data_IF_546548089545
#
_entry.id   IF_546548089545
#
_cell.length_a   1.000
_cell.length_b   1.000
_cell.length_c   1.000
_cell.angle_alpha   90.00
_cell.angle_beta   90.00
_cell.angle_gamma   90.00
#
_symmetry.space_group_name_H-M   'P 1'
#
loop_
_entity.id
_entity.type
_entity.pdbx_description
1 polymer ?
#
# COMPACT_ATOMS: atom_id res chain seq x y z
N UNK A 1 -33.95 21.83 -3.94
CA UNK A 1 -34.85 22.56 -4.44
C UNK A 1 -35.73 22.22 -5.41
N UNK A 2 -35.39 20.61 -6.68
CA UNK A 2 -36.18 20.81 -7.28
C UNK A 2 -37.51 19.48 -6.76
N UNK A 3 -37.12 18.97 -5.59
CA UNK A 3 -38.43 18.30 -4.38
C UNK A 3 -39.57 18.99 -3.87
N UNK A 4 -38.45 20.54 -4.02
CA UNK A 4 -39.64 21.79 -3.37
C UNK A 4 -40.49 22.31 -4.39
N UNK A 5 -39.93 22.32 -5.54
CA UNK A 5 -40.75 22.89 -6.97
C UNK A 5 -41.92 21.91 -6.94
N UNK A 6 -41.24 20.75 -7.22
CA UNK A 6 -43.07 19.71 -7.43
C UNK A 6 -43.91 19.74 -6.52
N UNK A 7 -42.97 19.64 -4.60
CA UNK A 7 -44.58 20.34 -3.79
C UNK A 7 -45.04 20.87 -3.86
N UNK A 8 -44.05 22.21 -4.75
CA UNK A 8 -45.46 23.59 -4.95
C UNK A 8 -45.90 23.81 -6.33
N UNK A 9 -46.33 22.23 -7.02
CA UNK A 9 -46.48 21.94 -8.40
C UNK A 9 -46.36 22.62 -9.46
N UNK A 10 -44.99 23.85 -8.82
CA UNK A 10 -45.09 24.40 -10.48
C UNK A 10 -44.80 23.40 -12.16
N UNK A 11 -45.61 24.39 -13.00
CA UNK A 11 -45.72 23.17 -14.27
C UNK A 11 -45.65 24.42 -15.36
N UNK A 12 -44.82 24.12 -16.75
CA UNK A 12 -44.55 25.15 -17.83
C UNK A 12 -43.76 26.24 -17.35
N UNK A 13 -42.82 25.82 -16.51
CA UNK A 13 -42.27 27.09 -16.08
C UNK A 13 -40.30 26.85 -16.80
N UNK A 14 -39.87 28.44 -16.76
CA UNK A 14 -38.56 27.57 -17.36
C UNK A 14 -37.64 27.91 -15.54
N UNK A 15 -36.79 26.74 -15.06
CA UNK A 15 -36.60 26.93 -13.91
C UNK A 15 -35.09 26.35 -14.27
N UNK A 16 -34.42 28.05 -13.53
CA UNK A 16 -32.74 27.69 -13.48
C UNK A 16 -32.02 27.01 -12.25
N UNK A 17 -31.54 26.01 -12.35
CA UNK A 17 -30.84 25.46 -11.00
C UNK A 17 -29.29 25.81 -10.69
N UNK A 18 -28.79 26.57 -9.97
CA UNK A 18 -27.40 26.58 -9.72
C UNK A 18 -26.66 26.39 -8.68
N UNK A 19 -25.21 25.69 -8.77
CA UNK A 19 -25.10 24.55 -7.87
C UNK A 19 -23.32 25.08 -8.49
N UNK A 20 -22.62 25.45 -6.64
CA UNK A 20 -21.22 25.36 -7.32
C UNK A 20 -20.35 24.21 -7.19
N UNK A 21 -20.97 22.97 -6.83
CA UNK A 21 -20.17 21.62 -6.87
C UNK A 21 -20.47 21.45 -8.41
N UNK A 22 -19.29 21.25 -9.09
CA UNK A 22 -19.02 20.77 -10.50
C UNK A 22 -18.78 19.31 -10.68
N UNK A 23 -18.21 19.02 -9.61
CA UNK A 23 -18.78 17.53 -9.35
C UNK A 23 -19.94 16.66 -9.45
N UNK A 24 -20.89 17.22 -8.46
CA UNK A 24 -22.66 17.28 -8.95
C UNK A 24 -22.82 17.26 -10.17
N UNK A 25 -22.46 18.02 -11.04
CA UNK A 25 -22.93 18.30 -12.19
C UNK A 25 -22.22 16.83 -12.95
N UNK A 26 -21.06 16.87 -12.99
CA UNK A 26 -20.35 15.79 -13.50
C UNK A 26 -20.58 14.37 -12.65
N UNK A 27 -21.51 14.41 -12.13
CA UNK A 27 -22.21 12.90 -11.87
C UNK A 27 -23.11 12.92 -12.34
N UNK A 28 -24.17 13.82 -12.15
CA UNK A 28 -25.68 13.95 -13.13
C UNK A 28 -25.41 13.88 -14.53
N UNK A 29 -24.36 13.87 -15.04
CA UNK A 29 -24.10 14.34 -16.87
C UNK A 29 -23.47 12.98 -16.95
N UNK A 30 -22.96 11.92 -15.98
CA UNK A 30 -22.57 10.78 -16.50
C UNK A 30 -22.96 9.31 -16.80
N UNK A 31 -22.88 8.83 -17.69
CA UNK A 31 -23.47 7.77 -18.35
C UNK A 31 -23.80 6.94 -17.11
N UNK A 32 -22.68 6.79 -16.18
CA UNK A 32 -23.34 5.81 -15.38
C UNK A 32 -23.24 6.32 -14.09
N UNK A 33 -24.34 5.89 -13.03
CA UNK A 33 -24.75 6.25 -11.92
C UNK A 33 -24.32 5.47 -10.93
N UNK A 34 -23.09 5.92 -10.10
CA UNK A 34 -22.87 4.63 -8.90
C UNK A 34 -23.41 5.27 -7.53
N UNK A 35 -24.06 5.65 -6.97
CA UNK A 35 -24.55 6.21 -5.92
C UNK A 35 -25.97 6.21 -5.92
N UNK A 36 -26.45 5.87 -4.81
CA UNK A 36 -28.33 6.00 -4.62
C UNK A 36 -28.68 7.65 -4.54
N UNK A 37 -27.72 8.81 -4.13
CA UNK A 37 -27.68 10.01 -3.76
C UNK A 37 -27.90 10.60 -5.44
N UNK A 38 -26.82 9.90 -6.52
CA UNK A 38 -26.71 11.03 -7.00
C UNK A 38 -28.11 10.36 -7.83
N UNK A 39 -28.53 9.08 -8.14
CA UNK A 39 -29.57 8.42 -8.64
C UNK A 39 -30.73 8.95 -8.59
N UNK A 40 -31.52 9.48 -7.02
CA UNK A 40 -32.59 10.14 -6.41
C UNK A 40 -32.40 11.14 -6.45
N UNK A 41 -31.22 12.08 -7.12
CA UNK A 41 -31.26 13.45 -7.34
C UNK A 41 -31.70 13.63 -8.80
N UNK A 42 -30.48 12.69 -9.55
CA UNK A 42 -31.37 12.49 -10.96
C UNK A 42 -32.46 12.60 -11.40
N UNK A 43 -33.17 11.13 -10.61
CA UNK A 43 -34.64 10.74 -11.06
C UNK A 43 -35.43 12.15 -10.60
N UNK A 44 -34.87 13.18 -9.13
CA UNK A 44 -35.92 14.20 -8.78
C UNK A 44 -35.61 15.09 -9.80
N UNK A 45 -34.64 15.40 -10.26
CA UNK A 45 -34.79 17.02 -11.52
C UNK A 45 -35.24 16.28 -12.80
N UNK A 46 -34.89 15.06 -13.18
CA UNK A 46 -35.85 15.05 -14.62
C UNK A 46 -37.24 14.79 -14.32
N UNK A 47 -37.61 14.46 -13.72
CA UNK A 47 -39.29 14.32 -12.81
C UNK A 47 -39.93 15.70 -12.87
N UNK A 48 -38.98 16.92 -12.63
CA UNK A 48 -39.42 17.90 -12.20
C UNK A 48 -39.14 18.48 -13.70
N UNK A 49 -38.11 17.93 -14.67
CA UNK A 49 -37.93 18.58 -15.92
C UNK A 49 -39.06 18.25 -17.42
N UNK A 50 -39.85 17.11 -16.99
CA UNK A 50 -40.92 16.29 -17.25
C UNK A 50 -42.24 17.20 -17.66
N UNK A 51 -41.84 17.95 -16.59
CA UNK A 51 -43.33 19.32 -17.00
C UNK A 51 -42.99 20.57 -16.79
N UNK A 52 -41.83 21.03 -16.49
CA UNK A 52 -40.68 22.46 -16.73
C UNK A 52 -39.86 22.22 -17.60
N UNK A 53 -39.37 23.33 -18.40
CA UNK A 53 -38.13 23.19 -18.75
C UNK A 53 -36.51 23.63 -17.83
N UNK A 54 -36.18 22.93 -17.25
CA UNK A 54 -35.33 23.02 -16.52
C UNK A 54 -34.16 22.73 -16.42
N UNK A 55 -32.93 23.49 -16.51
CA UNK A 55 -31.72 23.90 -16.42
C UNK A 55 -30.85 24.07 -14.90
N UNK A 56 -29.66 23.29 -15.35
CA UNK A 56 -28.77 23.01 -14.14
C UNK A 56 -27.75 23.37 -14.51
N UNK A 57 -27.00 24.54 -13.75
CA UNK A 57 -26.17 25.32 -14.31
C UNK A 57 -25.08 25.48 -13.05
N UNK A 58 -23.64 25.74 -13.39
CA UNK A 58 -22.78 25.48 -12.34
C UNK A 58 -22.16 27.16 -12.47
N UNK A 59 -22.06 27.11 -10.96
CA UNK A 59 -21.59 28.98 -10.42
C UNK A 59 -19.94 28.49 -9.79
N UNK A 60 -19.19 29.69 -10.26
CA UNK A 60 -17.78 29.11 -9.12
C UNK A 60 -18.45 29.59 -7.44
N UNK A 61 -17.43 28.59 -6.85
CA UNK A 61 -17.87 28.53 -5.64
C UNK A 61 -16.89 29.68 -4.86
N UNK A 62 -17.54 30.69 -4.11
CA UNK A 62 -16.92 31.63 -3.36
C UNK A 62 -16.66 32.96 -3.76
N UNK A 63 -17.34 33.07 -4.74
CA UNK A 63 -17.48 34.38 -5.63
C UNK A 63 -18.62 35.62 -5.07
N UNK A 64 -18.98 35.78 -4.16
CA UNK A 64 -20.11 36.83 -4.09
C UNK A 64 -21.53 35.83 -3.85
N UNK A 65 -21.64 35.49 -4.45
CA UNK A 65 -23.03 35.15 -4.82
C UNK A 65 -24.26 34.89 -3.70
N UNK A 66 -24.75 35.88 -3.18
CA UNK A 66 -25.51 35.75 -2.04
C UNK A 66 -26.24 34.14 -2.09
N UNK A 67 -27.10 33.59 -2.82
CA UNK A 67 -27.84 32.30 -2.94
C UNK A 67 -26.78 31.43 -2.59
N UNK A 68 -26.12 31.05 -3.17
CA UNK A 68 -24.48 29.77 -3.06
C UNK A 68 -24.41 30.10 -1.69
N UNK A 69 -23.54 31.26 -1.01
CA UNK A 69 -23.68 31.43 0.19
C UNK A 69 -24.66 30.93 1.53
N UNK A 70 -25.86 31.35 0.98
CA UNK A 70 -27.23 31.28 2.10
C UNK A 70 -27.16 29.47 1.69
N UNK A 71 -27.03 28.99 0.52
CA UNK A 71 -27.45 27.26 0.49
C UNK A 71 -26.05 26.64 1.16
N UNK A 72 -24.91 27.20 1.38
CA UNK A 72 -23.84 26.67 1.79
C UNK A 72 -23.98 26.99 3.61
N UNK A 73 -24.36 27.87 3.91
CA UNK A 73 -24.26 28.00 5.41
C UNK A 73 -25.42 26.99 5.57
N UNK A 74 -26.81 26.72 5.19
CA UNK A 74 -27.80 26.01 5.45
C UNK A 74 -27.32 25.32 5.34
N UNK A 75 -26.53 24.30 4.41
CA UNK A 75 -25.77 23.14 4.53
C UNK A 75 -24.83 22.64 5.81
N UNK A 76 -23.96 23.81 5.88
CA UNK A 76 -22.88 23.95 6.91
C UNK A 76 -23.60 23.42 8.64
N UNK A 77 -24.99 24.53 8.40
CA UNK A 77 -26.09 24.22 9.48
C UNK A 77 -26.71 22.74 9.93
N UNK A 78 -26.64 22.39 8.56
CA UNK A 78 -27.61 20.57 8.74
C UNK A 78 -26.19 19.72 9.23
N UNK A 79 -25.24 20.19 8.59
CA UNK A 79 -24.33 19.35 8.79
C UNK A 79 -23.75 18.83 10.13
N UNK A 80 -23.83 20.18 11.07
CA UNK A 80 -23.78 20.34 12.49
C UNK A 80 -24.96 20.21 13.14
N UNK A 81 -25.66 20.02 12.55
CA UNK A 81 -27.15 19.42 13.61
C UNK A 81 -26.96 17.68 13.86
N UNK A 82 -27.26 17.90 15.14
CA UNK A 82 -27.45 15.80 15.79
C UNK A 82 -28.30 15.29 15.47
N UNK A 83 -27.64 14.20 14.75
CA UNK A 83 -28.92 13.25 13.58
C UNK A 83 -29.72 12.85 14.80
N UNK A 84 -30.91 12.97 14.37
CA UNK A 84 -32.28 12.33 15.02
C UNK A 84 -33.09 11.22 14.23
N UNK A 85 -32.77 9.78 15.00
CA UNK A 85 -33.39 8.79 13.86
C UNK A 85 -32.37 7.23 14.03
N UNK A 86 -32.81 6.04 13.78
CA UNK A 86 -32.08 4.81 13.82
C UNK A 86 -30.93 4.68 13.06
N UNK A 87 -29.47 4.31 13.40
CA UNK A 87 -28.50 4.15 12.37
C UNK A 87 -28.71 3.12 11.28
N UNK A 88 -28.17 3.81 10.65
CA UNK A 88 -27.37 4.22 10.11
C UNK A 88 -27.88 5.40 9.35
N UNK A 89 -27.31 6.82 9.68
CA UNK A 89 -27.98 7.97 9.56
C UNK A 89 -27.26 8.72 7.99
N UNK A 90 -26.61 8.36 7.59
CA UNK A 90 -25.92 8.09 6.20
C UNK A 90 -24.98 7.16 6.04
N UNK A 91 -24.87 6.70 4.75
CA UNK A 91 -24.51 5.22 4.04
C UNK A 91 -23.11 5.57 4.08
N UNK A 92 -22.42 5.17 4.96
CA UNK A 92 -20.63 5.07 4.73
C UNK A 92 -20.13 4.70 3.62
N UNK A 93 -19.51 5.69 2.75
CA UNK A 93 -18.89 5.68 1.35
C UNK A 93 -18.31 4.25 1.54
N UNK A 94 -17.92 3.18 0.00
CA UNK A 94 -17.31 2.42 -0.15
C UNK A 94 -15.89 2.53 -0.06
N UNK A 95 -15.55 3.72 -0.39
CA UNK A 95 -14.38 4.23 -0.24
C UNK A 95 -13.54 4.68 1.12
N UNK A 96 -14.15 4.74 2.56
CA UNK A 96 -14.09 5.38 3.72
C UNK A 96 -13.74 3.55 4.46
N UNK A 97 -15.58 2.99 3.98
CA UNK A 97 -15.48 1.38 4.69
C UNK A 97 -14.10 0.76 3.93
N UNK A 98 -13.54 1.10 3.21
CA UNK A 98 -12.14 0.20 2.39
C UNK A 98 -11.09 0.62 2.97
N UNK A 99 -11.12 1.99 3.25
CA UNK A 99 -9.76 2.45 3.57
C UNK A 99 -9.49 1.61 4.99
N UNK A 100 -10.60 1.84 6.10
CA UNK A 100 -10.28 1.52 7.59
C UNK A 100 -10.25 -0.29 7.13
N UNK A 101 -10.92 -0.51 6.78
CA UNK A 101 -10.86 -2.10 6.43
C UNK A 101 -9.03 -2.54 5.98
N UNK A 102 -8.91 -1.60 4.70
CA UNK A 102 -7.21 -1.98 4.70
C UNK A 102 -6.20 -1.13 5.42
N UNK A 103 -6.61 -0.36 6.48
CA UNK A 103 -5.60 -0.02 7.28
C UNK A 103 -5.45 -0.96 8.61
N UNK A 104 -6.54 -1.41 8.77
CA UNK A 104 -6.83 -2.24 9.89
C UNK A 104 -5.72 -3.89 9.46
N UNK A 105 -6.03 -4.02 8.09
CA UNK A 105 -5.31 -5.17 7.25
C UNK A 105 -3.81 -5.31 7.37
N UNK A 106 -3.30 -4.11 7.03
CA UNK A 106 -1.93 -3.63 7.26
C UNK A 106 -1.16 -3.69 8.10
N UNK A 107 -1.64 -3.16 9.49
CA UNK A 107 -1.28 -2.93 10.73
C UNK A 107 -1.76 -4.36 11.12
N UNK A 108 -2.52 -5.24 11.04
CA UNK A 108 -2.62 -6.36 11.48
C UNK A 108 -1.21 -7.63 11.00
N UNK A 109 -1.24 -7.00 10.16
CA UNK A 109 -0.26 -7.90 9.06
C UNK A 109 1.53 -7.50 9.24
N UNK A 110 1.55 -6.34 9.95
CA UNK A 110 2.90 -5.84 10.75
C UNK A 110 3.02 -6.45 11.67
N UNK A 111 1.96 -6.60 12.36
CA UNK A 111 1.78 -7.48 14.07
C UNK A 111 1.89 -8.54 13.52
N UNK A 112 1.40 -9.20 13.11
CA UNK A 112 1.75 -10.55 12.76
C UNK A 112 2.98 -10.79 12.24
N UNK A 113 3.51 -10.06 11.36
CA UNK A 113 5.09 -10.34 10.61
C UNK A 113 6.12 -10.39 11.84
N UNK A 114 5.77 -9.06 12.86
CA UNK A 114 6.75 -9.02 13.98
C UNK A 114 6.82 -9.91 14.98
N UNK A 115 5.68 -10.57 14.91
CA UNK A 115 5.09 -11.11 16.67
C UNK A 115 5.34 -13.06 16.24
N UNK A 116 5.93 -12.68 15.05
CA UNK A 116 5.49 -14.92 14.67
C UNK A 116 7.08 -15.35 14.74
N UNK A 117 7.34 -16.10 15.83
CA UNK A 117 8.35 -16.49 16.25
C UNK A 117 9.26 -16.94 15.36
N UNK A 118 8.61 -17.66 14.07
CA UNK A 118 9.76 -18.31 12.95
C UNK A 118 10.37 -17.20 11.98
N UNK A 119 10.40 -17.54 10.53
CA UNK A 119 10.85 -16.86 9.58
C UNK A 119 11.95 -16.08 9.73
N UNK A 120 13.00 -16.77 10.64
CA UNK A 120 14.70 -16.38 10.69
C UNK A 120 14.98 -15.76 9.03
N UNK A 121 14.50 -17.19 8.12
CA UNK A 121 15.46 -16.68 6.91
C UNK A 121 14.82 -15.22 6.19
N UNK A 122 13.57 -15.33 5.92
CA UNK A 122 12.81 -14.24 5.51
C UNK A 122 12.86 -12.82 5.81
N UNK A 123 13.35 -12.90 7.58
CA UNK A 123 12.97 -11.65 7.88
C UNK A 123 15.08 -11.08 7.80
N UNK A 124 16.02 -11.93 7.06
CA UNK A 124 17.05 -11.45 6.48
C UNK A 124 17.07 -10.36 5.59
N UNK A 125 16.22 -11.27 4.64
CA UNK A 125 15.72 -10.60 3.33
C UNK A 125 14.48 -9.75 2.96
N UNK A 126 13.66 -9.55 3.87
CA UNK A 126 12.97 -8.64 4.19
C UNK A 126 12.24 -8.15 5.69
N UNK A 127 12.73 -7.12 5.54
CA UNK A 127 12.28 -5.90 6.77
C UNK A 127 11.32 -6.24 7.32
N UNK A 128 9.78 -5.72 6.15
CA UNK A 128 8.34 -5.55 7.04
C UNK A 128 7.52 -6.26 5.49
N UNK A 129 6.50 -6.37 5.70
CA UNK A 129 5.85 -6.91 4.68
C UNK A 129 5.32 -5.87 3.29
N UNK A 130 5.67 -6.16 2.06
CA UNK A 130 5.54 -5.06 1.09
C UNK A 130 4.82 -5.86 0.45
N UNK A 131 3.64 -4.87 -0.27
CA UNK A 131 2.88 -5.00 -1.59
C UNK A 131 3.74 -4.60 -2.34
N UNK A 132 4.90 -3.81 -2.82
CA UNK A 132 5.61 -4.09 -3.95
C UNK A 132 6.41 -5.18 -4.22
N UNK A 133 6.99 -6.20 -2.58
CA UNK A 133 7.84 -7.51 -2.86
C UNK A 133 6.53 -8.21 -3.57
N UNK A 134 5.46 -8.29 -3.08
CA UNK A 134 4.25 -9.72 -3.19
C UNK A 134 4.08 -9.08 -4.91
N UNK A 135 3.56 -8.07 -4.94
CA UNK A 135 3.41 -7.61 -6.73
C UNK A 135 3.99 -8.13 -7.65
N UNK A 136 5.77 -8.08 -7.57
CA UNK A 136 7.10 -8.10 -8.00
C UNK A 136 6.95 -9.57 -7.90
N UNK A 137 6.73 -10.57 -6.85
CA UNK A 137 6.61 -11.73 -7.33
C UNK A 137 5.31 -12.67 -7.80
N UNK A 138 4.23 -12.27 -7.69
CA UNK A 138 3.12 -12.35 -8.58
C UNK A 138 3.71 -12.17 -10.36
N UNK A 139 4.47 -11.32 -10.43
CA UNK A 139 4.78 -10.67 -11.81
C UNK A 139 5.51 -11.94 -12.59
N UNK A 140 6.30 -12.42 -11.12
CA UNK A 140 7.46 -13.35 -11.89
C UNK A 140 6.40 -14.55 -12.78
N UNK A 141 7.30 -15.85 -13.75
CA UNK A 141 6.74 -16.88 -14.47
C UNK A 141 6.94 -17.96 -12.89
N UNK A 142 6.28 -18.86 -12.84
CA UNK A 142 6.38 -20.40 -12.04
C UNK A 142 7.75 -20.54 -11.48
N UNK A 143 8.50 -21.22 -12.90
CA UNK A 143 10.36 -21.21 -12.14
C UNK A 143 10.43 -19.78 -11.52
N UNK A 144 10.84 -18.68 -12.05
CA UNK A 144 11.34 -18.00 -11.15
C UNK A 144 10.70 -17.35 -9.95
N UNK A 145 9.64 -17.25 -9.65
CA UNK A 145 8.66 -17.33 -7.86
C UNK A 145 9.30 -18.94 -7.38
N UNK A 146 9.03 -19.67 -7.64
CA UNK A 146 9.65 -20.62 -7.04
C UNK A 146 11.17 -20.53 -6.58
N UNK A 147 12.11 -20.27 -7.36
CA UNK A 147 13.69 -20.00 -6.83
C UNK A 147 13.45 -18.76 -6.09
N UNK A 148 12.84 -17.41 -6.29
CA UNK A 148 12.85 -16.44 -5.22
C UNK A 148 12.53 -16.96 -3.83
N UNK A 149 11.13 -17.62 -3.61
CA UNK A 149 10.62 -18.06 -2.74
C UNK A 149 11.47 -19.02 -2.14
N UNK A 150 11.91 -20.11 -2.67
CA UNK A 150 13.24 -20.71 -2.00
C UNK A 150 14.34 -19.45 -1.54
N UNK A 151 14.19 -18.92 -1.68
CA UNK A 151 15.90 -18.06 -1.08
C UNK A 151 14.95 -17.10 -0.29
N UNK A 152 14.09 -16.62 -0.36
CA UNK A 152 13.36 -15.48 1.15
C UNK A 152 13.01 -16.64 2.26
N UNK A 153 12.41 -18.21 2.06
CA UNK A 153 12.18 -19.08 2.79
C UNK A 153 13.46 -19.89 3.62
N UNK A 154 14.49 -20.10 2.88
CA UNK A 154 15.32 -20.70 2.99
C UNK A 154 15.28 -22.06 2.71
N UNK A 155 14.04 -22.06 1.91
CA UNK A 155 13.18 -23.96 1.95
C UNK A 155 13.14 -23.85 0.48
N UNK A 156 14.58 -24.26 -0.44
CA UNK A 156 14.95 -24.18 -1.83
C UNK A 156 15.73 -25.12 -2.26
N UNK A 157 16.78 -25.08 -3.11
CA UNK A 157 17.83 -25.97 -3.80
C UNK A 157 19.25 -24.84 -3.26
N UNK A 158 19.32 -24.96 -2.08
CA UNK A 158 20.36 -24.54 -0.85
C UNK A 158 21.19 -26.05 -0.66
N UNK A 159 22.47 -26.21 -0.37
CA UNK A 159 22.77 -27.57 -0.03
C UNK A 159 22.73 -27.90 1.84
N UNK A 160 22.32 -26.37 2.44
CA UNK A 160 21.99 -27.01 3.81
C UNK A 160 20.73 -26.91 3.96
N UNK A 161 19.80 -26.88 3.15
CA UNK A 161 18.25 -27.38 3.31
C UNK A 161 18.25 -28.26 2.62
N UNK A 162 19.00 -29.29 1.48
CA UNK A 162 18.68 -30.13 1.01
C UNK A 162 19.38 -31.64 1.72
N UNK A 163 20.80 -31.13 2.33
CA UNK A 163 21.07 -32.16 3.61
C UNK A 163 20.55 -32.13 4.79
N UNK A 164 19.92 -31.03 5.44
CA UNK A 164 18.77 -31.52 6.53
C UNK A 164 17.61 -32.22 5.94
N UNK A 165 17.32 -31.78 4.73
CA UNK A 165 16.07 -32.90 4.58
C UNK A 165 16.32 -34.33 4.23
N UNK A 166 18.06 -34.71 4.06
CA UNK A 166 17.87 -35.92 3.54
C UNK A 166 18.63 -35.86 2.24
N UNK A 167 18.11 -35.33 1.00
CA UNK A 167 18.34 -35.48 -0.33
C UNK A 167 19.86 -35.43 -0.09
N UNK A 168 21.17 -34.46 -0.08
CA UNK A 168 22.28 -34.18 -0.19
C UNK A 168 23.14 -35.20 1.03
N UNK A 169 23.51 -36.28 0.98
CA UNK A 169 24.25 -37.20 1.71
C UNK A 169 25.69 -36.25 2.05
N UNK A 170 26.56 -35.59 1.34
CA UNK A 170 27.51 -34.62 1.05
C UNK A 170 27.25 -33.71 2.00
N UNK A 171 29.02 -33.11 2.16
CA UNK A 171 28.75 -31.91 3.16
C UNK A 171 28.18 -30.76 2.59
N UNK A 172 27.47 -29.66 3.67
CA UNK A 172 26.57 -28.80 3.21
C UNK A 172 27.11 -27.15 2.64
N UNK A 173 28.66 -27.54 2.40
CA UNK A 173 29.75 -26.67 1.50
C UNK A 173 28.68 -25.96 0.44
N UNK A 174 29.11 -24.25 0.57
CA UNK A 174 28.76 -23.54 -0.65
C UNK A 174 29.73 -24.19 -1.82
N UNK A 175 28.68 -24.51 -3.23
CA UNK A 175 28.84 -24.88 -4.34
C UNK A 175 30.07 -23.96 -4.79
N UNK A 176 29.85 -22.64 -4.44
CA UNK A 176 31.32 -21.70 -5.32
C UNK A 176 32.15 -21.40 -4.32
N UNK A 177 32.23 -21.18 -3.34
CA UNK A 177 33.41 -20.37 -2.58
C UNK A 177 34.07 -21.82 -1.33
N UNK A 178 33.21 -23.04 -1.05
CA UNK A 178 33.60 -24.69 -0.39
C UNK A 178 33.67 -23.84 1.12
N UNK A 179 33.81 -22.66 1.66
CA UNK A 179 34.32 -22.21 2.68
C UNK A 179 33.33 -22.59 4.02
N UNK A 180 31.71 -22.52 4.05
CA UNK A 180 31.22 -22.41 4.96
C UNK A 180 29.81 -22.83 3.87
N UNK A 181 28.71 -23.18 4.88
CA UNK A 181 27.45 -24.05 4.58
C UNK A 181 26.74 -23.33 3.63
N UNK A 182 25.85 -24.06 2.51
CA UNK A 182 25.32 -23.58 1.42
C UNK A 182 23.82 -22.79 1.92
N UNK A 183 23.79 -21.26 2.45
CA UNK A 183 22.81 -20.64 2.96
C UNK A 183 22.39 -19.71 1.99
N UNK A 184 21.17 -19.29 2.30
CA UNK A 184 20.41 -17.99 2.00
C UNK A 184 21.17 -17.09 2.44
N UNK A 185 21.96 -16.69 3.81
CA UNK A 185 22.46 -15.98 4.12
C UNK A 185 23.62 -15.78 3.39
N UNK A 186 24.27 -16.59 3.55
CA UNK A 186 25.22 -16.98 2.91
C UNK A 186 25.72 -16.55 1.39
N UNK A 187 24.28 -17.50 0.31
CA UNK A 187 24.43 -16.90 -0.77
C UNK A 187 23.99 -15.26 -1.15
N UNK A 188 23.54 -14.70 -0.60
CA UNK A 188 22.73 -13.42 -0.75
C UNK A 188 24.00 -12.23 0.05
N UNK A 189 24.54 -12.50 0.99
CA UNK A 189 25.43 -11.82 1.76
C UNK A 189 26.65 -11.48 2.03
N UNK A 190 27.04 -12.81 2.16
CA UNK A 190 28.36 -13.56 2.28
C UNK A 190 29.71 -13.77 1.64
N UNK A 191 28.97 -14.45 0.76
CA UNK A 191 29.69 -15.55 -0.27
C UNK A 191 30.73 -14.49 -1.06
N UNK A 192 32.11 -14.84 -1.09
CA UNK A 192 33.28 -14.48 -1.51
C UNK A 192 33.36 -14.61 -2.81
N UNK A 193 32.75 -15.29 -3.43
CA UNK A 193 33.02 -16.10 -5.03
C UNK A 193 31.72 -15.49 -5.65
N UNK A 194 30.47 -14.52 -5.26
CA UNK A 194 30.11 -13.99 -6.12
C UNK A 194 29.78 -12.68 -5.62
N UNK A 195 30.87 -11.61 -4.80
CA UNK A 195 31.12 -10.56 -4.69
C UNK A 195 30.74 -9.59 -6.00
N UNK A 196 31.51 -9.71 -6.57
CA UNK A 196 31.02 -8.92 -8.31
C UNK A 196 29.29 -8.58 -8.59
N UNK A 197 28.81 -10.06 -8.13
CA UNK A 197 27.25 -9.73 -8.35
C UNK A 197 26.52 -9.30 -7.59
N UNK A 198 27.10 -9.46 -6.25
CA UNK A 198 26.93 -8.16 -5.37
C UNK A 198 26.60 -6.58 -5.57
N UNK A 199 27.81 -6.53 -5.89
CA UNK A 199 28.28 -5.22 -6.55
C UNK A 199 27.55 -4.41 -7.58
N UNK A 200 27.06 -5.34 -8.59
CA UNK A 200 26.32 -5.40 -9.72
C UNK A 200 24.95 -5.16 -9.21
N UNK A 201 24.41 -5.77 -8.53
CA UNK A 201 22.94 -5.25 -7.81
C UNK A 201 22.53 -4.34 -6.85
N UNK A 202 23.55 -4.50 -5.90
CA UNK A 202 23.12 -3.90 -4.72
C UNK A 202 24.43 -2.34 -4.29
N UNK A 203 25.10 -2.11 -5.37
CA UNK A 203 26.32 -1.15 -5.43
C UNK A 203 27.25 -1.40 -4.25
N UNK A 204 28.04 -0.58 -3.50
CA UNK A 204 28.31 -0.63 -2.20
C UNK A 204 27.92 -1.08 -1.45
N UNK A 205 28.31 -2.05 -0.91
CA UNK A 205 27.99 -2.64 0.30
C UNK A 205 28.41 -2.26 1.87
N UNK A 206 27.19 -1.17 1.77
CA UNK A 206 27.36 0.24 3.08
C UNK A 206 27.92 -0.70 4.30
N UNK A 207 28.47 -0.37 5.40
CA UNK A 207 28.95 -1.21 6.24
C UNK A 207 28.11 -1.47 7.38
N UNK A 208 26.28 -0.64 7.17
CA UNK A 208 25.53 -1.11 8.40
C UNK A 208 25.25 -2.08 8.26
N UNK A 209 24.91 -3.36 6.67
CA UNK A 209 24.71 -4.76 6.90
C UNK A 209 25.74 -5.66 7.12
N UNK A 210 27.10 -4.79 7.32
CA UNK A 210 27.98 -6.14 7.68
C UNK A 210 28.51 -5.69 9.08
N UNK A 211 27.98 -5.44 10.62
CA UNK A 211 27.77 -5.26 11.79
C UNK A 211 28.03 -6.71 12.23
N UNK A 212 27.48 -8.17 11.78
CA UNK A 212 27.76 -8.75 12.40
C UNK A 212 29.01 -10.17 11.59
N UNK A 213 29.91 -9.61 11.88
CA UNK A 213 31.54 -10.35 11.95
C UNK A 213 31.88 -10.88 10.41
N UNK A 214 32.62 -10.10 10.16
CA UNK A 214 33.83 -10.76 9.14
C UNK A 214 35.19 -9.44 9.77
N UNK A 215 36.15 -10.63 9.63
CA UNK A 215 37.52 -9.92 9.80
C UNK A 215 37.92 -9.48 8.57
N UNK A 216 38.28 -8.89 8.08
CA UNK A 216 38.65 -7.88 6.92
C UNK A 216 40.16 -8.08 7.09
N UNK A 217 40.84 -9.14 6.37
CA UNK A 217 42.17 -9.58 6.71
C UNK A 217 42.42 -9.06 4.93
N UNK A 218 42.77 -7.59 4.78
CA UNK A 218 43.68 -7.13 3.52
C UNK A 218 45.06 -7.31 3.67
N UNK A 219 45.26 -8.46 2.84
CA UNK A 219 46.28 -7.93 2.81
C UNK A 219 47.01 -7.39 1.74
N UNK A 220 47.76 -6.43 2.25
CA UNK A 220 48.53 -5.27 1.97
C UNK A 220 49.99 -5.65 2.67
N UNK A 221 50.92 -6.14 1.48
CA UNK A 221 51.98 -6.90 1.84
C UNK A 221 53.17 -6.13 3.11
N UNK A 222 53.93 -6.84 3.35
CA UNK A 222 55.10 -6.75 4.14
C UNK A 222 55.29 -6.10 6.17
N UNK A 223 55.03 -6.80 6.65
CA UNK A 223 55.37 -6.53 8.01
C UNK A 223 55.08 -6.90 9.23
N UNK A 224 55.55 -7.40 10.32
CA UNK A 224 55.02 -8.24 11.58
C UNK A 224 54.84 -7.35 12.19
N UNK A 225 53.29 -7.12 13.14
CA UNK A 225 52.79 -6.96 14.65
C UNK A 225 51.38 -7.08 14.65
N UNK A 226 50.70 -7.74 15.98
CA UNK A 226 50.43 -7.93 16.78
C UNK A 226 48.97 -7.32 16.63
N UNK A 227 47.39 -8.09 16.87
CA UNK A 227 46.56 -7.97 16.54
C UNK A 227 46.06 -7.42 18.37
N UNK A 228 45.19 -6.43 18.72
CA UNK A 228 44.66 -5.73 19.35
C UNK A 228 42.85 -6.01 19.46
N UNK A 229 42.48 -6.42 20.11
CA UNK A 229 40.88 -6.48 20.31
C UNK A 229 40.42 -4.94 21.42
N UNK A 230 39.65 -4.07 20.36
CA UNK A 230 38.83 -3.26 21.09
C UNK A 230 37.61 -3.28 21.03
N UNK A 231 36.37 -4.36 21.70
CA UNK A 231 35.28 -3.94 22.36
C UNK A 231 34.64 -2.65 22.36
N UNK A 232 34.01 -1.95 21.74
CA UNK A 232 33.22 -1.07 21.75
C UNK A 232 31.70 -1.39 21.42
N UNK A 233 31.33 -1.49 22.72
CA UNK A 233 29.42 -2.03 22.99
C UNK A 233 29.02 -0.55 23.03
N UNK A 234 28.07 -0.14 21.70
CA UNK A 234 27.27 0.82 21.83
C UNK A 234 26.00 0.73 21.84
N UNK A 235 25.71 1.20 22.89
CA UNK A 235 24.28 1.49 24.06
C UNK A 235 24.12 2.97 22.95
N UNK A 236 22.52 2.24 22.13
CA UNK A 236 21.56 3.18 22.30
C UNK A 236 20.31 2.78 21.55
#
# INVERSE_FOLDING_TARGET
CARENLRLRYRGKTINIFTDSQAALMALDSCAIKSKLVWDCYQTVSSLARINNVTVCWVPGHEGILGNKRADALANQGSATIMTGPQPFCGVPRCESSRVVSKWIRAEHGRRWRLHPGLRVSRMVLQSPSSKVASDLLSLNRSMSSKVIGLITGHGHLRKHLHRVGILQEDPLCRMCDNQEETTGHLIFDCPAIVREHYAVFGSLEEEFFSRKILIISNTSFGRSKNRWVSKRLKI
#
